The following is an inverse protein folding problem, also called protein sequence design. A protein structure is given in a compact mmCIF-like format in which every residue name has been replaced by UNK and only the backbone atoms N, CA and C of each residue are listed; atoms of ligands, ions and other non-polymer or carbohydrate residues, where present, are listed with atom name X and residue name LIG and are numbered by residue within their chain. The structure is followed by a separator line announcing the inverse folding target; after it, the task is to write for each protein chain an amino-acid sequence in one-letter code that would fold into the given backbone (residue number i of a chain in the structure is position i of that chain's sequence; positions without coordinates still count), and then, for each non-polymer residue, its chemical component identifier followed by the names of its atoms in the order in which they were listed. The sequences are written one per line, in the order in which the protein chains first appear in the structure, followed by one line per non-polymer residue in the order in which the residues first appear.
data_IF_268185152385
#
_entry.id   IF_268185152385
#
_cell.length_a   1.000
_cell.length_b   1.000
_cell.length_c   1.000
_cell.angle_alpha   90.00
_cell.angle_beta   90.00
_cell.angle_gamma   90.00
#
_symmetry.space_group_name_H-M   'P 1'
#
loop_
_entity.id
_entity.type
_entity.pdbx_description
1 polymer ?
#
# COMPACT_ATOMS: atom_id res chain seq x y z
N UNK A 1 -13.77 2.28 -0.33
CA UNK A 1 -12.40 2.57 -0.68
C UNK A 1 -11.86 3.67 -1.17
N UNK A 2 -11.87 4.38 0.17
CA UNK A 2 -10.96 5.60 -0.20
C UNK A 2 -9.70 5.83 -0.77
N UNK A 3 -8.92 6.90 -1.05
CA UNK A 3 -7.65 7.30 -1.71
C UNK A 3 -6.95 7.88 -0.38
N UNK A 4 -5.54 7.34 -0.34
CA UNK A 4 -5.06 8.33 0.44
C UNK A 4 -3.73 9.30 -0.04
N UNK A 5 -4.13 10.19 0.33
CA UNK A 5 -2.83 11.39 -0.04
C UNK A 5 -2.22 12.12 1.54
N UNK A 6 -0.87 11.59 1.17
CA UNK A 6 0.01 11.82 2.14
C UNK A 6 0.76 12.94 1.86
N UNK A 7 0.75 13.47 3.56
CA UNK A 7 1.79 14.89 3.96
C UNK A 7 2.78 15.01 4.57
N UNK A 8 3.66 16.18 4.10
CA UNK A 8 4.30 16.35 5.34
C UNK A 8 3.74 17.32 6.20
N UNK A 9 4.08 17.23 7.72
CA UNK A 9 4.25 18.05 8.37
C UNK A 9 2.50 18.31 9.66
N UNK A 10 2.99 17.82 10.72
CA UNK A 10 2.26 18.67 12.18
C UNK A 10 1.16 17.79 12.71
N UNK A 11 0.86 17.39 13.63
CA UNK A 11 1.06 17.92 14.94
C UNK A 11 -0.12 17.03 16.32
N UNK A 12 0.42 16.54 17.46
CA UNK A 12 -0.55 15.97 18.26
C UNK A 12 -1.43 16.62 18.90
N UNK A 13 -2.60 15.67 18.99
CA UNK A 13 -3.66 15.43 20.53
C UNK A 13 -5.17 15.59 19.99
N UNK A 14 -5.91 15.30 21.03
CA UNK A 14 -6.77 14.13 20.89
C UNK A 14 -8.39 15.21 21.20
N UNK A 15 -9.03 14.15 20.87
CA UNK A 15 -10.65 14.21 21.57
C UNK A 15 -11.91 13.63 20.08
N UNK A 16 -12.40 12.69 20.34
CA UNK A 16 -13.99 12.75 20.10
C UNK A 16 -14.96 13.51 19.97
N UNK A 17 -15.54 12.81 18.28
CA UNK A 17 -16.73 12.70 18.18
C UNK A 17 -17.31 12.62 16.57
N UNK A 18 -18.17 11.65 16.47
CA UNK A 18 -18.41 11.41 14.88
C UNK A 18 -19.16 12.25 14.25
N UNK A 19 -17.76 12.60 12.83
CA UNK A 19 -18.61 12.85 11.38
C UNK A 19 -17.77 12.79 10.47
N UNK A 20 -18.28 12.16 9.17
CA UNK A 20 -17.09 12.36 8.48
C UNK A 20 -15.53 10.72 7.89
N UNK A 21 -16.49 9.95 8.34
CA UNK A 21 -15.87 9.00 7.73
C UNK A 21 -17.42 7.59 7.35
N UNK A 22 -17.43 7.52 6.27
CA UNK A 22 -18.42 6.60 5.12
C UNK A 22 -17.73 5.37 5.21
N UNK A 23 -18.30 4.67 6.90
CA UNK A 23 -17.79 3.34 6.58
C UNK A 23 -18.43 2.21 5.72
N UNK A 24 -17.08 1.65 5.21
CA UNK A 24 -17.18 -0.07 4.29
C UNK A 24 -17.27 -0.96 4.89
N UNK A 25 -18.39 -1.73 4.43
CA UNK A 25 -18.56 -3.40 5.63
C UNK A 25 -18.36 -4.25 4.01
N UNK A 26 -16.99 -4.90 3.80
CA UNK A 26 -17.17 -6.05 2.84
C UNK A 26 -18.00 -6.99 3.56
N UNK A 27 -18.59 -8.36 2.92
CA UNK A 27 -19.16 -9.29 3.24
C UNK A 27 -17.63 -10.73 4.25
N UNK A 28 -18.00 -11.41 5.30
CA UNK A 28 -16.90 -12.14 5.85
C UNK A 28 -16.81 -13.42 5.23
N UNK A 29 -15.90 -14.01 4.90
CA UNK A 29 -16.19 -15.54 5.05
C UNK A 29 -14.76 -15.81 5.84
N UNK A 30 -14.73 -17.11 6.45
CA UNK A 30 -14.10 -17.86 7.67
C UNK A 30 -12.84 -18.49 7.10
N UNK A 31 -11.87 -18.29 7.52
CA UNK A 31 -10.33 -18.63 7.12
C UNK A 31 -9.08 -17.61 6.48
N UNK A 32 -9.75 -16.52 6.14
CA UNK A 32 -8.66 -15.35 5.91
C UNK A 32 -9.04 -14.19 6.99
N UNK A 33 -7.56 -13.11 6.69
CA UNK A 33 -8.38 -11.87 7.14
C UNK A 33 -8.68 -10.69 6.00
N UNK A 34 -10.06 -10.76 6.16
CA UNK A 34 -10.85 -10.25 5.88
C UNK A 34 -9.99 -8.50 5.35
N UNK A 35 -9.70 -8.48 4.25
CA UNK A 35 -9.60 -6.69 3.84
C UNK A 35 -10.62 -5.60 4.71
N UNK A 36 -11.36 -6.25 5.10
CA UNK A 36 -12.33 -5.26 5.93
C UNK A 36 -11.77 -3.95 6.84
N UNK A 37 -10.67 -4.33 6.95
CA UNK A 37 -10.16 -3.47 8.48
C UNK A 37 -8.65 -2.39 7.41
N UNK A 38 -9.00 -2.03 6.03
CA UNK A 38 -8.37 -1.43 5.61
C UNK A 38 -8.73 0.29 5.55
N UNK A 39 -8.39 0.98 6.24
CA UNK A 39 -8.98 2.54 5.98
C UNK A 39 -8.14 3.37 5.84
N UNK A 40 -8.30 4.32 4.65
CA UNK A 40 -7.18 4.88 4.04
C UNK A 40 -7.28 6.23 4.59
N UNK A 41 -6.14 7.22 5.80
CA UNK A 41 -6.12 8.71 5.68
C UNK A 41 -5.15 8.62 6.95
N UNK A 42 -3.37 9.09 6.47
CA UNK A 42 -3.07 9.77 7.58
C UNK A 42 -1.98 10.91 7.25
N UNK A 43 -2.03 11.87 7.47
CA UNK A 43 -0.67 13.06 8.12
C UNK A 43 0.43 12.24 8.29
N UNK A 44 1.55 12.22 7.79
CA UNK A 44 2.74 11.91 8.73
C UNK A 44 3.43 13.41 8.78
N UNK A 45 3.39 13.29 10.46
CA UNK A 45 3.96 14.70 10.64
C UNK A 45 5.45 13.90 10.70
N UNK A 46 6.62 14.17 10.40
CA UNK A 46 7.65 14.51 11.06
C UNK A 46 8.19 15.67 11.90
N UNK A 47 8.45 14.92 13.03
CA UNK A 47 9.32 16.04 14.06
C UNK A 47 10.64 16.27 13.25
N UNK A 48 10.54 17.71 12.92
CA UNK A 48 11.85 18.35 12.85
C UNK A 48 12.47 19.44 14.18
N UNK A 49 12.59 18.40 14.90
CA UNK A 49 13.34 18.48 16.31
C UNK A 49 14.03 17.32 16.70
N UNK A 50 15.22 16.64 16.67
CA UNK A 50 16.31 15.91 17.13
C UNK A 50 16.81 15.13 16.08
N UNK A 51 17.66 15.90 16.01
CA UNK A 51 19.15 14.39 15.58
C UNK A 51 18.95 13.93 14.85
N UNK A 52 18.44 13.52 13.91
CA UNK A 52 18.91 12.56 12.53
C UNK A 52 19.76 12.92 11.88
N UNK A 53 20.52 11.75 11.06
CA UNK A 53 21.75 11.99 10.34
C UNK A 53 20.28 12.18 8.61
N UNK A 54 20.97 13.44 7.91
CA UNK A 54 20.84 13.18 6.69
C UNK A 54 20.78 12.09 5.81
N UNK A 55 20.14 11.14 5.96
CA UNK A 55 20.24 9.84 4.87
C UNK A 55 18.53 8.86 4.87
N UNK A 56 18.35 8.92 5.66
CA UNK A 56 16.66 7.98 5.97
C UNK A 56 15.47 8.78 5.53
N UNK A 57 15.26 8.88 4.36
CA UNK A 57 14.32 9.20 3.68
C UNK A 57 13.50 7.97 3.89
N UNK A 58 12.42 7.73 4.47
CA UNK A 58 10.96 6.76 4.29
C UNK A 58 11.02 6.57 2.41
N UNK A 59 11.43 6.14 1.72
CA UNK A 59 10.48 5.65 0.44
C UNK A 59 8.69 6.85 0.63
N UNK A 60 8.94 7.61 -0.40
CA UNK A 60 7.79 7.61 -0.28
C UNK A 60 7.16 6.73 -1.01
N UNK A 61 5.88 6.61 -0.13
CA UNK A 61 5.37 5.67 -0.69
C UNK A 61 4.76 5.56 -2.19
N UNK A 62 5.26 4.59 -3.05
CA UNK A 62 5.12 4.86 -4.64
C UNK A 62 3.54 3.91 -4.85
N UNK A 63 2.75 4.74 -5.10
CA UNK A 63 1.61 4.21 -5.55
C UNK A 63 1.51 3.82 -7.20
N UNK A 64 1.88 3.01 -7.73
CA UNK A 64 1.84 2.44 -8.70
C UNK A 64 0.48 1.95 -9.61
N UNK A 65 0.07 2.40 -10.84
CA UNK A 65 -0.93 2.18 -11.63
C UNK A 65 -0.52 2.17 -13.04
N UNK A 66 -1.15 1.37 -13.95
CA UNK A 66 -1.15 1.64 -15.40
C UNK A 66 -2.44 2.71 -15.81
N UNK A 67 -1.30 3.35 -16.90
CA UNK A 67 -1.50 4.90 -17.25
C UNK A 67 -2.94 4.14 -18.91
N UNK A 68 -2.98 5.42 -19.87
CA UNK A 68 -3.25 4.88 -21.15
C UNK A 68 -2.63 4.15 -22.15
N UNK A 69 -3.43 3.46 -23.03
CA UNK A 69 -3.14 2.76 -23.97
C UNK A 69 -1.91 3.77 -24.56
N UNK A 70 -0.66 3.37 -25.37
CA UNK A 70 -0.22 3.87 -25.74
C UNK A 70 -0.48 3.43 -27.55
N UNK A 71 0.41 3.89 -28.90
CA UNK A 71 0.08 3.41 -29.91
C UNK A 71 0.57 1.80 -30.35
N UNK A 72 1.17 1.47 -29.16
CA UNK A 72 1.44 0.06 -29.31
C UNK A 72 0.97 -0.90 -28.94
N UNK A 73 -0.41 -0.26 -27.55
CA UNK A 73 -1.38 -1.22 -27.16
C UNK A 73 -0.40 -1.57 -25.72
N UNK A 74 0.45 -0.91 -25.34
CA UNK A 74 1.16 -0.94 -23.93
C UNK A 74 0.40 0.30 -23.36
N UNK A 75 0.34 -0.42 -21.80
CA UNK A 75 -0.10 0.72 -21.04
C UNK A 75 1.19 0.82 -20.02
N UNK A 76 1.95 2.22 -20.15
CA UNK A 76 2.94 2.55 -19.40
C UNK A 76 2.60 2.52 -17.81
N UNK A 77 3.51 1.64 -16.77
CA UNK A 77 3.62 1.70 -15.59
C UNK A 77 3.74 3.22 -14.96
N UNK A 78 2.61 3.90 -14.14
CA UNK A 78 3.16 5.35 -13.66
C UNK A 78 2.63 5.36 -12.28
N UNK A 79 3.81 6.23 -11.23
CA UNK A 79 3.49 6.24 -9.83
C UNK A 79 2.89 7.61 -9.65
N UNK A 80 2.13 7.36 -8.63
CA UNK A 80 1.73 8.52 -7.36
C UNK A 80 2.75 8.13 -6.43
N UNK A 81 3.25 9.27 -6.13
CA UNK A 81 4.49 9.75 -5.12
C UNK A 81 3.27 10.09 -3.70
N UNK A 82 3.13 9.32 -2.59
CA UNK A 82 2.50 9.79 -1.38
C UNK A 82 1.10 9.88 -1.48
N UNK A 83 0.90 8.71 -1.97
CA UNK A 83 -0.65 7.75 -2.05
C UNK A 83 -0.10 6.34 -1.58
N UNK A 84 -0.74 5.64 -0.63
CA UNK A 84 -1.14 4.59 -0.70
C UNK A 84 -1.92 4.21 -0.06
N UNK A 85 -2.13 2.92 0.68
CA UNK A 85 -3.13 1.94 1.84
C UNK A 85 -2.91 2.06 3.20
N UNK A 86 -3.89 2.17 3.99
CA UNK A 86 -3.68 1.91 5.46
C UNK A 86 -4.80 1.81 6.04
N UNK A 87 -4.05 0.38 7.78
CA UNK A 87 -5.76 -0.16 7.94
C UNK A 87 -6.33 1.46 8.73
N UNK A 88 -7.70 0.59 8.75
CA UNK A 88 -8.24 1.45 9.60
C UNK A 88 -8.38 1.64 11.01
N UNK A 89 -8.18 0.52 11.76
CA UNK A 89 -7.37 0.95 13.52
C UNK A 89 -6.08 1.31 13.49
N UNK A 90 -5.23 1.61 12.35
CA UNK A 90 -4.28 2.66 12.09
C UNK A 90 -5.04 4.13 11.59
N UNK A 91 -6.02 4.84 11.60
CA UNK A 91 -6.81 5.89 10.97
C UNK A 91 -6.45 6.90 12.34
N UNK A 92 -6.14 7.98 12.76
CA UNK A 92 -6.43 9.04 13.77
C UNK A 92 -6.63 9.85 12.97
N UNK A 93 -8.12 10.36 12.99
CA UNK A 93 -9.38 10.81 12.67
C UNK A 93 -8.71 12.28 13.56
N UNK A 94 -8.90 13.15 12.80
CA UNK A 94 -8.07 14.44 13.19
C UNK A 94 -9.66 15.91 11.98
N UNK A 95 -9.74 17.30 12.91
CA UNK A 95 -10.48 18.09 12.12
C UNK A 95 -9.31 18.98 11.08
N UNK A 96 -9.89 19.17 10.20
CA UNK A 96 -9.04 20.38 9.64
C UNK A 96 -9.77 21.57 9.78
N UNK A 97 -8.19 22.51 9.95
CA UNK A 97 -8.60 23.92 10.51
C UNK A 97 -8.05 24.89 9.03
N UNK A 98 -7.61 24.06 7.99
CA UNK A 98 -7.45 25.29 7.13
C UNK A 98 -7.94 24.68 5.64
N UNK A 99 -8.27 25.10 4.25
CA UNK A 99 -9.11 25.27 3.50
C UNK A 99 -7.83 24.02 2.42
N UNK A 100 -6.66 23.86 3.00
CA UNK A 100 -5.51 23.12 2.10
C UNK A 100 -4.98 22.44 3.50
N UNK A 101 -5.52 21.40 3.74
CA UNK A 101 -5.42 20.24 5.48
C UNK A 101 -4.08 19.64 4.81
N UNK A 102 -3.96 19.28 3.85
CA UNK A 102 -3.12 18.25 2.94
C UNK A 102 -2.28 18.86 1.95
N UNK A 103 -1.22 19.04 1.67
CA UNK A 103 -0.59 19.33 1.08
C UNK A 103 0.50 18.31 0.26
N UNK A 104 -0.31 18.04 -0.95
CA UNK A 104 -0.18 16.70 -2.08
C UNK A 104 -0.80 17.56 -3.32
N UNK A 105 -0.03 17.26 -4.41
CA UNK A 105 -0.34 17.66 -5.41
C UNK A 105 -2.12 16.62 -6.08
N UNK A 106 -2.60 15.72 -5.67
CA UNK A 106 -3.65 15.04 -5.95
C UNK A 106 -4.36 15.74 -5.10
N UNK A 107 -4.48 16.31 -3.80
CA UNK A 107 -5.67 16.85 -3.11
C UNK A 107 -6.99 17.34 -3.48
N UNK A 108 -6.68 18.83 -4.39
CA UNK A 108 -7.53 19.27 -4.94
C UNK A 108 -8.34 18.13 -5.83
N UNK A 109 -7.81 17.45 -6.44
CA UNK A 109 -8.19 16.95 -7.63
C UNK A 109 -8.82 15.41 -7.07
N UNK A 110 -8.43 14.94 -5.76
CA UNK A 110 -9.33 14.20 -4.71
C UNK A 110 -10.79 14.34 -4.58
N UNK A 111 -10.40 15.35 -3.43
CA UNK A 111 -11.19 16.09 -2.35
C UNK A 111 -11.89 17.51 -2.93
N UNK A 112 -13.28 17.77 -3.03
CA UNK A 112 -13.60 19.00 -3.15
C UNK A 112 -14.12 19.68 -1.10
N UNK A 113 -13.96 20.61 -1.07
CA UNK A 113 -14.20 21.58 0.14
C UNK A 113 -15.79 22.17 0.13
N UNK A 114 -16.87 21.02 0.63
CA UNK A 114 -18.13 21.66 0.54
C UNK A 114 -18.93 22.38 1.60
N UNK A 115 -17.84 23.26 2.80
CA UNK A 115 -18.37 24.12 3.20
C UNK A 115 -17.17 24.31 4.56
N UNK A 116 -17.39 25.39 5.49
CA UNK A 116 -17.11 26.03 6.34
C UNK A 116 -17.77 25.88 7.57
N UNK A 117 -17.87 25.23 8.57
CA UNK A 117 -18.28 25.33 9.99
C UNK A 117 -18.21 26.77 10.46
N UNK A 118 -19.19 27.21 11.62
CA UNK A 118 -18.77 28.43 12.37
C UNK A 118 -17.52 28.20 13.11
N UNK A 119 -17.18 27.16 13.63
CA UNK A 119 -15.89 27.20 14.08
C UNK A 119 -14.48 26.76 13.60
N UNK A 120 -14.73 27.54 12.00
CA UNK A 120 -13.41 27.08 11.10
C UNK A 120 -12.75 25.72 10.49
N UNK A 121 -14.08 25.00 10.53
CA UNK A 121 -13.49 23.89 10.55
C UNK A 121 -14.03 23.29 9.06
N UNK A 122 -13.02 22.51 7.99
CA UNK A 122 -13.50 22.70 6.64
C UNK A 122 -13.99 21.55 6.44
N UNK A 123 -15.02 21.29 5.40
CA UNK A 123 -15.57 19.66 5.35
C UNK A 123 -15.00 19.60 3.97
N UNK A 124 -14.66 18.04 3.92
CA UNK A 124 -14.41 17.64 1.84
C UNK A 124 -15.11 16.55 1.84
N UNK A 125 -15.57 16.44 0.88
CA UNK A 125 -15.98 15.02 0.06
C UNK A 125 -14.66 14.91 -0.72
N UNK A 126 -14.73 13.26 -1.51
CA UNK A 126 -14.60 12.81 -2.70
C UNK A 126 -15.36 12.90 -3.44
N UNK A 127 -14.48 13.68 -4.65
CA UNK A 127 -14.89 13.77 -5.67
C UNK A 127 -16.00 12.75 -6.71
N UNK A 128 -16.56 12.91 -6.90
CA UNK A 128 -17.69 11.64 -7.41
C UNK A 128 -16.90 10.68 -8.17
N UNK A 129 -15.91 11.07 -9.69
CA UNK A 129 -15.14 10.78 -10.21
C UNK A 129 -13.91 9.49 -9.35
N UNK A 130 -13.57 10.11 -8.17
CA UNK A 130 -12.96 9.05 -7.46
C UNK A 130 -13.80 8.12 -6.44
N UNK A 131 -15.28 8.30 -6.39
CA UNK A 131 -16.22 7.94 -5.15
C UNK A 131 -15.71 5.74 -5.81
N UNK A 132 -15.72 5.20 -4.75
CA UNK A 132 -15.47 3.68 -5.08
C UNK A 132 -16.33 3.17 -6.14
N UNK A 133 -17.75 3.40 -5.81
CA UNK A 133 -18.70 2.59 -6.76
C UNK A 133 -18.16 2.89 -8.05
N UNK A 134 -17.81 4.25 -8.19
CA UNK A 134 -17.56 4.77 -9.67
C UNK A 134 -16.29 3.41 -9.77
N UNK A 135 -15.33 3.89 -8.94
CA UNK A 135 -14.41 3.22 -9.61
C UNK A 135 -14.40 1.61 -9.82
N UNK A 136 -15.00 1.03 -8.79
CA UNK A 136 -15.37 -0.15 -9.24
C UNK A 136 -15.93 -0.79 -10.19
N UNK A 137 -17.21 0.37 -10.91
CA UNK A 137 -18.40 -0.16 -11.99
C UNK A 137 -17.38 0.62 -12.79
N UNK A 138 -16.57 1.00 -13.01
CA UNK A 138 -15.80 0.49 -14.21
C UNK A 138 -14.27 -0.19 -14.35
N UNK A 139 -14.54 -1.24 -13.55
CA UNK A 139 -13.84 -2.73 -14.17
C UNK A 139 -12.94 -2.89 -12.71
N UNK A 140 -13.20 -2.85 -11.61
CA UNK A 140 -12.01 -2.85 -10.14
C UNK A 140 -11.04 -1.90 -10.56
N UNK A 141 -11.12 -1.05 -9.24
CA UNK A 141 -9.69 0.05 -9.02
C UNK A 141 -8.41 -0.77 -9.19
N UNK A 142 -7.40 -0.26 -9.64
CA UNK A 142 -6.37 -0.59 -9.38
C UNK A 142 -5.98 -0.04 -7.62
N UNK A 143 -6.55 0.92 -7.08
CA UNK A 143 -6.78 1.21 -5.67
C UNK A 143 -7.29 -0.42 -5.06
N UNK A 144 -8.30 -1.09 -5.04
CA UNK A 144 -8.60 -2.23 -4.69
C UNK A 144 -7.50 -2.87 -4.35
N UNK A 145 -7.13 -2.90 -2.85
CA UNK A 145 -6.74 -4.17 -2.28
C UNK A 145 -7.70 -5.64 -2.79
N UNK A 146 -7.15 -6.42 -2.91
CA UNK A 146 -7.35 -7.98 -3.42
C UNK A 146 -7.15 -8.72 -2.37
N UNK A 147 -6.05 -8.79 -1.65
CA UNK A 147 -6.07 -9.38 -0.20
C UNK A 147 -5.24 -8.79 0.38
N UNK A 148 -5.02 -9.50 2.01
CA UNK A 148 -4.11 -9.23 2.98
C UNK A 148 -3.79 -10.44 3.45
N UNK A 149 -2.45 -10.28 3.15
CA UNK A 149 -1.79 -11.34 4.38
C UNK A 149 -0.62 -11.12 5.53
N UNK A 150 -0.95 -11.25 6.64
CA UNK A 150 -0.19 -11.27 7.91
C UNK A 150 0.55 -12.48 8.57
N UNK A 151 1.67 -12.04 8.75
CA UNK A 151 2.49 -13.31 9.47
C UNK A 151 3.44 -12.59 10.63
N UNK A 152 3.24 -13.23 11.77
CA UNK A 152 4.53 -12.71 12.94
C UNK A 152 5.66 -13.44 13.12
N UNK A 153 7.05 -13.19 13.03
CA UNK A 153 7.94 -14.12 12.90
C UNK A 153 9.07 -13.09 14.36
N UNK A 154 9.25 -14.24 15.52
CA UNK A 154 10.68 -13.32 15.86
C UNK A 154 10.27 -12.23 16.17
N UNK A 155 9.13 -11.70 17.28
CA UNK A 155 8.64 -10.31 17.44
C UNK A 155 8.54 -9.02 16.04
N UNK A 156 8.94 -9.91 14.93
CA UNK A 156 8.20 -8.60 13.53
C UNK A 156 6.86 -9.21 12.99
N UNK A 157 5.97 -8.32 12.57
CA UNK A 157 4.48 -8.33 11.62
C UNK A 157 5.51 -8.21 10.32
N UNK A 158 4.78 -8.94 9.35
CA UNK A 158 5.19 -8.55 8.09
C UNK A 158 3.17 -8.82 7.47
N UNK A 159 3.54 -7.77 6.66
CA UNK A 159 1.39 -7.52 6.23
C UNK A 159 2.33 -7.42 4.71
N UNK A 160 1.65 -8.26 3.79
CA UNK A 160 1.45 -8.05 2.45
C UNK A 160 -0.04 -7.69 1.78
N UNK A 161 -0.01 -6.86 1.46
CA UNK A 161 -1.45 -6.10 0.26
C UNK A 161 -0.81 -6.32 -0.74
N UNK A 162 -1.76 -6.66 -1.65
CA UNK A 162 -2.11 -7.04 -3.24
C UNK A 162 -2.90 -5.95 -3.96
N UNK A 163 -2.56 -5.99 -5.17
CA UNK A 163 -3.42 -5.21 -5.46
C UNK A 163 -3.29 -5.42 -7.01
N UNK A 164 -4.33 -5.60 -7.75
CA UNK A 164 -4.10 -6.01 -9.50
C UNK A 164 -4.48 -4.60 -10.16
N UNK A 165 -3.33 -4.35 -11.01
CA UNK A 165 -3.64 -2.94 -11.64
C UNK A 165 -3.86 -3.16 -12.91
N UNK A 166 -4.22 -4.43 -13.79
CA UNK A 166 -5.14 -4.46 -15.17
C UNK A 166 -4.03 -5.40 -16.01
N UNK A 167 -4.26 -5.00 -17.35
CA UNK A 167 -3.98 -6.08 -18.37
C UNK A 167 -2.85 -5.46 -19.06
N UNK A 168 -1.62 -5.42 -19.33
CA UNK A 168 -0.76 -4.50 -20.15
C UNK A 168 -0.28 -5.56 -21.17
N UNK A 169 0.41 -5.02 -22.25
CA UNK A 169 0.73 -5.84 -23.58
C UNK A 169 2.28 -5.71 -23.82
N UNK A 170 3.08 -6.36 -23.01
CA UNK A 170 4.60 -5.74 -23.31
C UNK A 170 5.08 -6.25 -24.25
N UNK A 171 6.10 -6.02 -25.00
CA UNK A 171 6.37 -6.71 -26.32
C UNK A 171 5.72 -7.73 -27.08
N UNK A 172 4.48 -7.93 -27.34
CA UNK A 172 3.43 -7.87 -27.63
C UNK A 172 2.42 -9.57 -26.91
N UNK A 173 3.30 -9.98 -26.00
CA UNK A 173 2.60 -10.45 -25.13
C UNK A 173 1.65 -9.91 -23.61
N UNK A 174 0.48 -10.75 -23.59
CA UNK A 174 -0.13 -10.26 -22.66
C UNK A 174 0.21 -10.46 -21.15
N UNK A 175 0.67 -9.56 -20.62
CA UNK A 175 0.87 -9.44 -19.05
C UNK A 175 -0.05 -9.15 -18.17
N UNK A 176 -0.37 -10.10 -16.92
CA UNK A 176 -1.34 -9.29 -15.93
C UNK A 176 -0.55 -8.67 -14.83
N UNK A 177 -0.61 -7.09 -14.23
CA UNK A 177 0.42 -6.67 -13.79
C UNK A 177 -0.52 -6.23 -12.57
N UNK A 178 0.40 -6.56 -11.38
CA UNK A 178 -0.01 -6.55 -10.36
C UNK A 178 0.84 -5.53 -9.10
N UNK A 179 0.82 -5.33 -8.20
CA UNK A 179 1.63 -4.14 -7.07
C UNK A 179 1.22 -5.02 -5.99
N UNK A 180 2.11 -5.05 -5.24
CA UNK A 180 2.49 -5.41 -3.88
C UNK A 180 2.98 -4.75 -2.73
N UNK A 181 2.34 -4.72 -1.30
CA UNK A 181 2.84 -3.21 -0.69
C UNK A 181 2.84 -4.61 0.55
N UNK A 182 4.52 -4.27 0.87
CA UNK A 182 4.92 -5.49 2.17
C UNK A 182 5.11 -4.26 3.26
N UNK A 183 4.98 -4.42 4.38
CA UNK A 183 5.08 -3.54 5.58
C UNK A 183 5.59 -4.71 6.60
N UNK A 184 6.64 -3.92 7.46
CA UNK A 184 7.54 -4.27 8.44
C UNK A 184 7.54 -3.61 9.60
N UNK A 185 6.99 -4.59 10.31
CA UNK A 185 6.64 -3.78 11.92
C UNK A 185 7.53 -4.23 13.22
N UNK A 186 8.21 -3.70 13.79
CA UNK A 186 8.96 -4.24 14.82
C UNK A 186 8.25 -3.77 16.33
N UNK A 187 7.70 -5.13 16.93
CA UNK A 187 6.87 -5.27 17.93
C UNK A 187 7.92 -5.00 19.79
N UNK A 188 9.05 -5.52 18.77
CA UNK A 188 10.44 -5.04 20.27
C UNK A 188 10.45 -4.16 20.23
N UNK A 189 11.26 -3.74 21.81
CA UNK A 189 11.78 -1.99 22.41
C UNK A 189 13.39 -2.31 21.43
N UNK A 190 13.56 -3.30 20.39
CA UNK A 190 15.31 -3.08 20.45
C UNK A 190 15.51 -3.06 19.01
N UNK A 191 16.15 -2.17 18.76
CA UNK A 191 16.64 -1.87 17.09
C UNK A 191 17.11 -3.17 16.59
N UNK A 192 16.59 -3.53 15.12
CA UNK A 192 16.85 -4.37 14.05
C UNK A 192 17.35 -3.31 13.05
N UNK A 193 18.22 -4.16 12.46
CA UNK A 193 18.18 -3.96 10.48
C UNK A 193 18.09 -4.71 9.62
N UNK A 194 17.23 -4.42 8.65
CA UNK A 194 16.83 -5.33 7.54
C UNK A 194 18.01 -5.52 6.63
N UNK A 195 18.80 -6.91 6.50
CA UNK A 195 20.02 -7.27 5.52
C UNK A 195 20.00 -7.85 4.37
N UNK A 196 18.50 -8.72 4.36
CA UNK A 196 18.70 -9.46 2.86
C UNK A 196 17.12 -9.77 2.95
N UNK A 197 16.45 -9.78 1.44
CA UNK A 197 15.13 -10.00 0.86
C UNK A 197 15.60 -11.71 0.37
N UNK A 198 14.95 -12.45 0.54
CA UNK A 198 15.13 -14.06 0.04
C UNK A 198 13.58 -14.08 -0.43
N UNK A 199 13.19 -14.27 -1.79
CA UNK A 199 11.47 -14.05 -2.13
C UNK A 199 11.61 -15.56 -3.54
N UNK A 200 10.43 -15.57 -3.27
CA UNK A 200 10.53 -16.91 -4.36
C UNK A 200 8.63 -16.88 -4.82
N UNK A 201 9.01 -16.88 -6.24
CA UNK A 201 7.60 -16.53 -6.77
C UNK A 201 7.21 -17.64 -8.01
N UNK A 202 6.01 -18.53 -7.51
CA UNK A 202 5.95 -19.42 -8.39
C UNK A 202 4.35 -19.39 -9.47
N UNK A 203 4.81 -19.46 -10.66
CA UNK A 203 3.33 -19.58 -11.77
C UNK A 203 4.11 -19.96 -12.70
N UNK A 204 2.58 -20.92 -13.14
CA UNK A 204 2.76 -21.83 -14.25
C UNK A 204 3.93 -22.96 -14.44
N UNK A 205 3.84 -23.66 -12.98
CA UNK A 205 5.60 -24.56 -12.87
C UNK A 205 6.78 -24.34 -13.05
N UNK A 206 6.61 -22.54 -13.24
CA UNK A 206 7.83 -21.92 -13.50
C UNK A 206 8.51 -21.07 -11.92
N UNK A 207 9.30 -21.40 -11.67
CA UNK A 207 9.74 -20.66 -9.95
C UNK A 207 11.14 -19.88 -10.39
N UNK A 208 10.59 -18.60 -9.91
CA UNK A 208 11.62 -17.66 -9.97
C UNK A 208 12.19 -17.27 -8.56
N UNK A 209 13.19 -16.76 -8.41
CA UNK A 209 13.96 -16.68 -7.06
C UNK A 209 14.46 -14.85 -6.95
N UNK A 210 14.39 -14.24 -6.29
CA UNK A 210 14.14 -12.98 -6.13
C UNK A 210 15.68 -12.69 -4.56
N UNK A 211 16.82 -12.78 -5.09
CA UNK A 211 17.35 -12.21 -3.50
C UNK A 211 18.15 -10.97 -3.71
N UNK A 212 17.89 -10.31 -2.50
CA UNK A 212 18.37 -8.88 -2.74
C UNK A 212 19.14 -8.67 -1.31
N UNK A 213 20.28 -7.80 -1.42
CA UNK A 213 20.87 -7.31 -0.21
C UNK A 213 20.03 -6.00 -0.10
N UNK A 214 19.75 -5.72 1.07
CA UNK A 214 19.01 -4.82 1.46
C UNK A 214 17.31 -5.01 0.86
N UNK A 215 16.62 -3.95 0.70
CA UNK A 215 15.26 -3.56 0.39
C UNK A 215 15.90 -2.10 -0.79
N UNK A 216 15.78 -2.38 -2.12
CA UNK A 216 15.26 -1.37 -2.59
C UNK A 216 17.11 -0.43 -2.80
N UNK A 217 18.03 -1.06 -2.36
CA UNK A 217 19.38 -0.68 -2.23
C UNK A 217 19.54 0.03 -0.65
N UNK A 218 19.08 0.29 0.32
CA UNK A 218 19.14 0.60 1.32
C UNK A 218 18.89 -0.45 2.39
N UNK A 219 19.37 -0.50 3.63
CA UNK A 219 19.29 -1.49 4.67
C UNK A 219 18.73 -1.15 6.02
N UNK A 220 16.99 -1.01 5.85
CA UNK A 220 16.25 -0.34 6.48
C UNK A 220 16.06 -0.64 8.17
N UNK A 221 16.37 0.50 8.98
CA UNK A 221 16.51 0.14 10.39
C UNK A 221 15.24 0.46 11.12
N UNK A 222 14.82 -0.59 11.74
CA UNK A 222 13.18 -0.27 12.59
C UNK A 222 13.68 -0.71 13.82
N UNK A 223 13.35 0.66 14.99
CA UNK A 223 13.95 1.06 15.46
C UNK A 223 12.51 1.43 16.54
N UNK A 224 12.69 1.63 18.28
CA UNK A 224 11.64 2.24 18.73
C UNK A 224 10.96 3.27 18.26
N UNK A 225 11.62 4.40 17.97
CA UNK A 225 11.27 5.56 17.07
C UNK A 225 10.58 5.63 15.73
N UNK A 226 11.02 4.44 15.15
CA UNK A 226 10.24 4.03 13.67
C UNK A 226 10.34 2.78 13.49
N UNK A 227 9.26 2.15 14.43
CA UNK A 227 9.13 0.84 14.49
C UNK A 227 8.49 0.37 13.01
N UNK A 228 8.08 0.83 11.80
CA UNK A 228 7.84 0.11 10.94
C UNK A 228 8.94 0.85 9.76
N UNK A 229 8.74 -0.28 8.68
CA UNK A 229 9.42 0.00 7.01
C UNK A 229 8.12 -0.59 6.15
N UNK A 230 8.18 0.15 4.97
CA UNK A 230 7.07 0.03 3.91
C UNK A 230 7.92 0.05 3.24
N UNK A 231 7.38 -0.61 1.90
CA UNK A 231 7.70 -0.91 0.33
C UNK A 231 7.02 -1.40 -0.53
N UNK A 232 6.70 -0.71 -1.44
CA UNK A 232 6.04 -1.55 -2.91
C UNK A 232 6.57 -1.71 -4.04
N UNK A 233 6.54 -2.71 -4.75
CA UNK A 233 7.14 -3.08 -5.43
C UNK A 233 5.75 -3.79 -6.81
N UNK A 234 6.28 -4.31 -8.02
CA UNK A 234 5.18 -4.47 -8.76
C UNK A 234 5.48 -5.93 -10.07
N UNK A 235 4.65 -6.35 -10.13
CA UNK A 235 5.38 -7.84 -10.86
C UNK A 235 4.28 -8.16 -12.22
N UNK A 236 4.58 -8.39 -13.47
CA UNK A 236 3.84 -8.79 -14.27
C UNK A 236 3.42 -10.39 -14.20
N UNK A 237 2.76 -10.93 -14.62
CA UNK A 237 2.38 -12.45 -14.17
C UNK A 237 1.95 -12.80 -15.78
N UNK A 238 2.02 -14.11 -16.17
CA UNK A 238 1.41 -14.96 -16.94
C UNK A 238 0.13 -14.64 -17.36
N UNK A 239 -0.78 -14.93 -16.02
CA UNK A 239 -2.11 -15.23 -15.93
C UNK A 239 -2.27 -13.77 -14.49
N UNK A 240 -3.57 -13.48 -14.74
CA UNK A 240 -4.47 -13.12 -13.89
C UNK A 240 -4.87 -13.98 -11.93
N UNK A 241 -4.61 -15.09 -12.20
CA UNK A 241 -4.65 -15.85 -10.80
C UNK A 241 -3.79 -17.51 -10.78
N UNK A 242 -3.03 -17.47 -9.69
CA UNK A 242 -2.67 -18.85 -9.14
C UNK A 242 -1.53 -18.85 -9.55
N UNK A 243 -0.67 -17.40 -8.86
CA UNK A 243 0.43 -17.43 -8.56
C UNK A 243 0.61 -17.40 -7.49
N UNK A 244 1.75 -17.99 -6.80
CA UNK A 244 2.29 -17.62 -5.07
C UNK A 244 3.48 -17.16 -5.06
N UNK A 245 3.70 -16.09 -3.96
CA UNK A 245 5.10 -15.85 -3.58
C UNK A 245 5.04 -15.50 -2.28
N UNK A 246 6.53 -16.40 -1.66
CA UNK A 246 6.91 -16.28 -0.35
C UNK A 246 8.44 -15.73 -0.29
N UNK A 247 8.87 -16.23 1.33
CA UNK A 247 9.52 -16.06 1.24
C UNK A 247 10.63 -15.58 3.17
N UNK A 248 11.62 -14.89 3.16
CA UNK A 248 12.18 -14.61 3.91
C UNK A 248 12.82 -13.18 4.12
N UNK A 249 12.87 -12.70 5.25
CA UNK A 249 13.77 -11.27 5.14
C UNK A 249 14.42 -11.93 6.49
N UNK A 250 16.21 -11.62 6.00
CA UNK A 250 17.02 -12.00 7.60
C UNK A 250 17.03 -10.48 7.56
N UNK A 251 17.42 -10.31 9.49
CA UNK A 251 17.77 -9.12 10.26
C UNK A 251 18.44 -9.63 11.68
N UNK A 252 19.37 -8.23 11.77
CA UNK A 252 20.07 -8.33 11.91
C UNK A 252 19.63 -7.24 13.50
N UNK A 253 19.89 -7.84 14.50
CA UNK A 253 20.02 -7.56 16.31
C UNK A 253 21.09 -6.17 16.58
N UNK A 254 20.67 -5.19 17.29
CA UNK A 254 21.74 -4.55 18.08
C UNK A 254 23.40 -5.51 18.19
N UNK A 255 23.24 -6.56 18.81
CA UNK A 255 24.02 -7.88 19.14
C UNK A 255 25.10 -7.92 18.53
N UNK A 256 24.36 -8.27 16.99
CA UNK A 256 25.22 -8.16 15.94
C UNK A 256 24.49 -9.89 15.33
N UNK A 257 23.25 -10.45 15.92
CA UNK A 257 22.75 -11.71 15.83
C UNK A 257 22.04 -11.46 14.36
N UNK A 258 22.24 -12.65 13.61
CA UNK A 258 21.15 -12.77 12.40
C UNK A 258 20.39 -13.66 13.01
N UNK A 259 19.03 -13.45 12.29
CA UNK A 259 17.90 -14.08 12.12
C UNK A 259 17.12 -13.84 11.29
N UNK A 260 16.03 -15.04 10.80
CA UNK A 260 15.18 -14.76 9.52
C UNK A 260 13.61 -14.51 9.86
N UNK A 261 12.52 -13.97 9.54
CA UNK A 261 11.50 -13.86 9.32
C UNK A 261 10.92 -14.01 8.18
N UNK A 262 9.81 -14.53 8.06
CA UNK A 262 8.97 -15.31 7.48
C UNK A 262 8.33 -14.29 6.80
N UNK A 263 8.21 -14.03 5.40
CA UNK A 263 7.44 -13.20 4.47
C UNK A 263 5.98 -14.52 4.35
N UNK A 264 4.63 -14.40 4.26
CA UNK A 264 3.43 -14.81 4.26
C UNK A 264 3.57 -15.31 2.87
N UNK A 265 3.37 -16.70 2.41
CA UNK A 265 2.73 -16.84 1.59
C UNK A 265 1.68 -15.77 0.87
N UNK A 266 1.75 -15.27 -0.14
CA UNK A 266 0.92 -14.26 -0.62
C UNK A 266 0.15 -15.25 -2.19
N UNK A 267 -0.80 -15.08 -2.12
CA UNK A 267 -1.67 -15.55 -3.51
C UNK A 267 -2.08 -14.57 -4.62
N UNK A 268 -1.95 -14.22 -5.78
CA UNK A 268 -1.87 -13.32 -7.10
C UNK A 268 -3.32 -14.23 -7.26
N UNK A 269 -4.56 -13.62 -7.06
CA UNK A 269 -5.51 -14.11 -7.71
C UNK A 269 -7.03 -12.96 -8.12
N UNK A 270 -7.06 -12.87 -8.71
CA UNK A 270 -8.04 -11.74 -9.69
C UNK A 270 -9.58 -12.33 -9.74
N UNK A 271 -10.65 -11.84 -8.90
CA UNK A 271 -12.14 -12.26 -9.15
C UNK A 271 -12.90 -11.88 -9.98
N UNK A 272 -12.45 -10.87 -10.13
CA UNK A 272 -13.68 -9.30 -11.05
C UNK A 272 -13.13 -10.00 -12.65
N UNK A 273 -12.61 -10.77 -13.01
CA UNK A 273 -11.50 -11.17 -14.25
C UNK A 273 -12.51 -12.41 -14.93
N UNK A 274 -13.84 -12.35 -15.61
CA UNK A 274 -14.40 -13.29 -15.72
C UNK A 274 -15.42 -13.04 -16.54
N UNK A 275 -14.88 -11.72 -17.61
CA UNK A 275 -15.76 -11.23 -18.51
C UNK A 275 -14.99 -10.79 -20.10
N UNK A 276 -13.81 -10.68 -20.54
CA UNK A 276 -12.88 -10.11 -21.51
C UNK A 276 -12.72 -11.48 -22.41
N UNK A 277 -12.46 -12.98 -22.17
CA UNK A 277 -12.25 -13.38 -22.98
C UNK A 277 -13.07 -14.28 -24.11
N UNK A 278 -14.18 -13.45 -24.49
CA UNK A 278 -15.27 -13.83 -24.95
C UNK A 278 -15.92 -12.99 -26.11
N UNK A 279 -15.05 -11.92 -26.36
CA UNK A 279 -15.13 -10.67 -27.12
C UNK A 279 -14.24 -10.77 -28.49
N UNK A 280 -13.32 -11.39 -28.09
CA UNK A 280 -12.38 -11.36 -29.19
C UNK A 280 -12.14 -12.86 -30.16
N UNK A 281 -13.26 -13.15 -31.13
CA UNK A 281 -12.91 -14.04 -32.08
C UNK A 281 -14.68 -13.74 -32.49
#
# INVERSE_FOLDING_TARGET
MNVVLGTKNLGVLRSIHSSVIHHWRFPQKRNGISAKEIGILKPYKREADGGYPLGQRFPVDITCYLGERNMRGERPLNSINGMDCVAHDEIIPYRPTQSKPIQHDMFERIFEMVGENSDAEFKFVIREEFMPDFLVNKGGSWLVPQEVYKEITGGIRVTVITFYLGINRVNGQQKYCWRYTVRLENLESTTLTIRERSMKLFCLNNMQQINENGILGTHPCLSPLSPAFQFSSTIDLPQFKGAHLWGKFKLQRESGSLFDITIPTVMFDCKSEHSQEQSET
#
